data_IF_322019067808
#
_entry.id   IF_322019067808
#
_cell.length_a   1.000
_cell.length_b   1.000
_cell.length_c   1.000
_cell.angle_alpha   90.00
_cell.angle_beta   90.00
_cell.angle_gamma   90.00
#
_symmetry.space_group_name_H-M   'P 1'
#
loop_
_entity.id
_entity.type
_entity.pdbx_description
1 polymer ?
#
# COMPACT_ATOMS: atom_id res chain seq x y z
N UNK A 1 7.75 59.14 34.25
CA UNK A 1 7.34 59.22 32.52
C UNK A 1 7.82 57.84 31.96
N UNK A 2 6.71 56.97 31.90
CA UNK A 2 7.00 55.74 30.93
C UNK A 2 7.29 55.80 28.96
N UNK A 3 7.83 55.42 28.96
CA UNK A 3 8.75 54.94 27.77
C UNK A 3 8.49 53.31 27.36
N UNK A 4 7.09 52.65 26.43
CA UNK A 4 6.59 52.69 25.14
C UNK A 4 7.03 51.68 24.10
N UNK A 5 6.40 50.78 24.61
CA UNK A 5 6.75 49.37 23.50
C UNK A 5 6.07 49.51 22.18
N UNK A 6 6.47 49.72 21.17
CA UNK A 6 5.60 50.12 19.95
C UNK A 6 5.58 48.70 19.54
N UNK A 7 5.01 47.90 19.43
CA UNK A 7 4.52 46.67 18.31
C UNK A 7 4.68 47.30 16.78
N UNK A 8 5.43 46.69 16.41
CA UNK A 8 5.28 46.71 14.87
C UNK A 8 4.37 46.05 13.99
N UNK A 9 3.40 46.69 14.44
CA UNK A 9 1.70 46.17 13.45
C UNK A 9 2.14 46.60 11.91
N UNK A 10 2.84 45.87 11.25
CA UNK A 10 2.53 46.14 9.50
C UNK A 10 2.09 45.43 9.00
N UNK A 11 0.47 45.04 8.74
CA UNK A 11 0.06 44.76 8.13
C UNK A 11 0.09 45.11 6.32
N UNK A 12 0.74 44.44 6.01
CA UNK A 12 0.91 44.65 4.03
C UNK A 12 -0.51 44.10 3.72
N UNK A 13 -0.58 44.73 2.65
CA UNK A 13 -1.79 44.02 1.81
C UNK A 13 -1.65 42.64 1.24
N UNK A 14 -2.49 41.73 2.01
CA UNK A 14 -1.95 40.19 1.37
C UNK A 14 -2.55 40.40 -0.42
N UNK A 15 -1.12 40.21 -1.17
CA UNK A 15 -1.15 40.21 -2.39
C UNK A 15 -2.35 38.91 -2.69
N UNK A 16 -3.01 38.50 -3.03
CA UNK A 16 -4.21 38.02 -3.81
C UNK A 16 -3.83 36.45 -3.24
N UNK A 17 -4.70 36.24 -2.28
CA UNK A 17 -4.49 34.53 -1.28
C UNK A 17 -4.81 33.19 -2.00
N UNK A 18 -3.93 32.40 -2.06
CA UNK A 18 -3.68 31.17 -2.82
C UNK A 18 -5.27 30.58 -2.39
N UNK A 19 -6.14 30.87 -1.07
CA UNK A 19 -7.58 30.29 -1.06
C UNK A 19 -8.69 31.36 -1.48
N UNK A 20 -8.40 32.11 -1.84
CA UNK A 20 -9.26 33.34 -2.35
C UNK A 20 -10.50 32.85 -3.32
N UNK A 21 -9.62 32.00 -4.38
CA UNK A 21 -11.16 31.12 -4.81
C UNK A 21 -11.03 29.99 -4.63
N UNK A 22 -10.58 29.01 -3.18
CA UNK A 22 -10.52 27.64 -2.85
C UNK A 22 -11.93 27.63 -2.25
N UNK A 23 -12.55 26.37 -2.55
CA UNK A 23 -14.09 26.32 -2.33
C UNK A 23 -13.63 24.78 -2.56
N UNK A 24 -13.99 24.20 -1.00
CA UNK A 24 -14.04 22.72 -0.50
C UNK A 24 -15.31 22.12 -1.18
N UNK A 25 -15.19 20.69 -1.19
CA UNK A 25 -16.46 19.91 -1.84
C UNK A 25 -17.43 19.69 -0.49
N UNK A 26 -18.94 19.95 -1.15
CA UNK A 26 -19.96 20.41 0.02
C UNK A 26 -20.10 18.59 0.79
N UNK A 27 -19.99 18.68 2.25
CA UNK A 27 -20.30 17.72 2.46
C UNK A 27 -19.63 16.63 3.20
N UNK A 28 -18.18 17.39 2.42
CA UNK A 28 -16.74 16.34 2.37
C UNK A 28 -15.75 16.92 3.35
N UNK A 29 -15.00 16.03 3.97
CA UNK A 29 -14.15 17.29 5.16
C UNK A 29 -12.15 17.25 4.55
N UNK A 30 -12.55 18.74 4.66
CA UNK A 30 -11.43 18.96 4.15
C UNK A 30 -10.15 19.13 4.40
N UNK A 31 -8.99 18.61 4.00
CA UNK A 31 -7.64 18.19 4.87
C UNK A 31 -7.23 19.48 4.84
N UNK A 32 -6.96 20.75 4.28
CA UNK A 32 -6.22 21.66 4.25
C UNK A 32 -7.18 23.23 5.26
N UNK A 33 -8.52 22.96 5.01
CA UNK A 33 -9.23 24.32 5.68
C UNK A 33 -10.91 23.42 6.77
N UNK A 34 -10.81 24.68 7.24
CA UNK A 34 -12.17 24.12 8.40
C UNK A 34 -12.97 24.42 7.55
N UNK A 35 -14.35 24.35 8.26
CA UNK A 35 -15.53 24.16 8.01
C UNK A 35 -16.06 26.07 8.04
N UNK A 36 -15.09 27.00 8.24
CA UNK A 36 -14.99 28.09 8.20
C UNK A 36 -14.52 28.94 7.17
N UNK A 37 -13.76 27.96 6.54
CA UNK A 37 -12.74 27.92 5.49
C UNK A 37 -11.44 28.39 5.49
N UNK A 38 -11.01 28.52 6.86
CA UNK A 38 -9.70 28.80 7.56
C UNK A 38 -8.81 27.85 7.02
N UNK A 39 -7.33 28.15 6.67
CA UNK A 39 -6.46 26.94 7.34
C UNK A 39 -6.43 26.20 8.32
N UNK A 40 -6.42 25.31 8.32
CA UNK A 40 -6.23 24.18 9.61
C UNK A 40 -4.82 24.40 9.94
N UNK A 41 -4.59 24.61 11.45
CA UNK A 41 -3.30 24.73 12.00
C UNK A 41 -2.09 24.32 11.56
N UNK A 42 -1.71 23.46 11.18
CA UNK A 42 -1.03 22.39 9.99
C UNK A 42 -0.65 23.18 8.78
N UNK A 43 -1.65 23.80 8.09
CA UNK A 43 -1.87 24.79 6.91
C UNK A 43 -1.33 25.48 7.05
N UNK A 44 -1.11 26.59 7.83
CA UNK A 44 -0.84 28.33 8.24
C UNK A 44 0.43 28.40 7.61
N UNK A 45 1.59 28.12 8.11
CA UNK A 45 2.57 28.22 7.65
C UNK A 45 3.32 27.95 6.25
N UNK A 46 2.61 26.95 5.80
CA UNK A 46 2.94 26.54 4.56
C UNK A 46 1.83 27.17 3.21
N UNK A 47 0.31 27.54 3.51
CA UNK A 47 -0.35 28.20 2.86
C UNK A 47 0.68 29.98 3.11
N UNK A 48 0.72 30.44 3.84
CA UNK A 48 1.57 31.86 4.50
C UNK A 48 2.67 32.10 3.16
N UNK A 49 3.40 30.56 3.32
CA UNK A 49 5.00 30.71 3.01
C UNK A 49 4.96 30.86 1.39
N UNK A 50 3.50 30.15 1.02
CA UNK A 50 2.88 29.61 -0.34
C UNK A 50 2.80 31.48 -0.65
N UNK A 51 1.69 31.36 -0.44
CA UNK A 51 1.38 33.47 -0.68
C UNK A 51 2.25 33.88 -0.12
N UNK A 52 3.56 34.17 0.27
CA UNK A 52 5.10 35.31 0.33
C UNK A 52 5.67 34.90 -0.74
N UNK A 53 5.61 33.57 -1.30
CA UNK A 53 6.57 33.22 -2.37
C UNK A 53 5.72 33.93 -4.05
N UNK A 54 4.91 34.14 -4.15
CA UNK A 54 3.88 34.68 -5.21
C UNK A 54 3.53 33.91 -6.49
N UNK A 55 2.64 33.63 -6.89
CA UNK A 55 1.97 32.74 -8.32
C UNK A 55 3.29 32.49 -9.36
N UNK A 56 3.97 33.41 -9.86
CA UNK A 56 5.05 32.96 -10.54
C UNK A 56 5.84 32.36 -10.05
N UNK A 57 6.94 32.62 -9.17
CA UNK A 57 8.01 32.19 -8.55
C UNK A 57 7.32 30.41 -8.44
N UNK A 58 5.88 30.48 -7.50
CA UNK A 58 5.20 29.14 -7.42
C UNK A 58 5.44 28.44 -8.60
N UNK A 59 5.03 28.90 -9.42
CA UNK A 59 5.00 27.78 -10.98
C UNK A 59 6.45 27.64 -11.71
N UNK A 60 6.81 28.72 -11.59
CA UNK A 60 8.72 28.04 -11.51
C UNK A 60 9.03 27.04 -10.84
N UNK A 61 8.89 26.75 -9.85
CA UNK A 61 8.94 25.95 -8.64
C UNK A 61 8.53 24.46 -9.37
N UNK A 62 7.32 24.95 -9.40
CA UNK A 62 6.70 23.34 -9.80
C UNK A 62 7.19 22.99 -11.09
N UNK A 63 7.16 23.98 -11.98
CA UNK A 63 8.06 23.35 -13.34
C UNK A 63 9.27 22.62 -12.92
N UNK A 64 10.12 23.38 -12.07
CA UNK A 64 11.40 22.75 -11.84
C UNK A 64 11.33 21.05 -11.28
N UNK A 65 10.16 21.16 -10.57
CA UNK A 65 9.60 19.70 -9.80
C UNK A 65 9.52 18.27 -10.93
N UNK A 66 8.50 19.13 -11.99
CA UNK A 66 8.29 18.31 -12.80
C UNK A 66 9.40 17.73 -14.11
N UNK A 67 10.27 18.33 -14.18
CA UNK A 67 11.88 19.07 -15.07
C UNK A 67 12.58 17.48 -14.20
N UNK A 68 12.71 17.72 -12.41
CA UNK A 68 13.53 16.89 -12.28
C UNK A 68 13.02 15.34 -12.43
N UNK A 69 11.47 14.91 -11.84
CA UNK A 69 10.97 13.99 -12.14
C UNK A 69 11.35 13.11 -13.37
N UNK A 70 11.05 14.44 -14.55
CA UNK A 70 11.29 13.61 -16.18
C UNK A 70 12.82 13.63 -16.19
N UNK A 71 13.82 13.69 -15.74
CA UNK A 71 15.14 13.90 -15.71
C UNK A 71 15.75 12.54 -15.13
N UNK A 72 14.89 12.42 -13.96
CA UNK A 72 15.01 11.15 -13.17
C UNK A 72 14.39 9.81 -13.98
N UNK A 73 13.56 10.19 -14.92
CA UNK A 73 13.54 9.06 -15.47
C UNK A 73 12.07 8.43 -14.70
N UNK A 74 11.38 8.92 -13.97
CA UNK A 74 10.41 8.59 -13.05
C UNK A 74 8.92 8.60 -14.35
N UNK A 75 8.94 7.17 -14.38
CA UNK A 75 7.23 7.03 -15.17
C UNK A 75 6.51 6.15 -14.74
N UNK A 76 5.46 6.13 -14.84
CA UNK A 76 4.34 5.22 -14.93
C UNK A 76 3.65 4.46 -15.92
N UNK A 77 3.54 3.03 -16.40
CA UNK A 77 3.04 2.73 -17.28
C UNK A 77 1.75 2.32 -17.41
N UNK A 78 0.97 2.47 -18.30
CA UNK A 78 -0.78 2.16 -18.10
C UNK A 78 -1.11 1.12 -19.30
N UNK A 79 -1.56 0.37 -19.03
CA UNK A 79 -1.68 -0.81 -20.03
C UNK A 79 -3.40 -0.19 -19.96
N UNK A 80 -4.33 0.42 -21.45
CA UNK A 80 -5.57 0.53 -21.57
C UNK A 80 -5.67 -0.46 -22.92
N UNK A 81 -6.80 -0.17 -23.35
CA UNK A 81 -7.20 -1.14 -24.23
C UNK A 81 -6.42 -1.13 -25.67
N UNK A 82 -5.97 0.21 -25.95
CA UNK A 82 -4.85 0.59 -27.17
C UNK A 82 -3.37 0.17 -26.95
N UNK A 83 -2.95 -0.10 -26.01
CA UNK A 83 -1.38 -0.78 -26.07
C UNK A 83 -0.86 -0.70 -24.52
N UNK A 84 0.28 -0.36 -24.50
CA UNK A 84 1.21 0.16 -23.27
C UNK A 84 1.72 1.57 -23.45
N UNK A 85 1.36 2.50 -22.84
CA UNK A 85 1.80 3.72 -22.68
C UNK A 85 2.51 4.09 -21.60
N UNK A 86 3.86 4.77 -21.77
CA UNK A 86 4.92 5.35 -20.94
C UNK A 86 4.00 6.98 -20.60
N UNK A 87 3.55 6.98 -19.17
CA UNK A 87 2.96 8.57 -18.91
C UNK A 87 3.91 8.96 -17.84
N UNK A 88 3.89 10.16 -17.98
CA UNK A 88 4.68 11.63 -17.19
C UNK A 88 4.31 11.20 -15.98
N UNK A 89 5.02 10.50 -14.82
CA UNK A 89 4.35 10.75 -13.17
C UNK A 89 3.41 11.94 -12.74
N UNK A 90 2.27 11.77 -12.90
CA UNK A 90 1.75 12.95 -11.87
C UNK A 90 1.58 13.73 -10.34
N UNK A 91 2.32 14.30 -10.60
CA UNK A 91 3.08 14.88 -9.00
C UNK A 91 1.90 16.22 -8.61
N UNK A 92 1.51 15.95 -7.57
CA UNK A 92 0.83 16.44 -7.08
C UNK A 92 1.86 17.34 -5.88
N UNK A 93 1.87 18.58 -6.25
CA UNK A 93 2.77 19.79 -5.93
C UNK A 93 2.89 19.83 -4.45
N UNK A 94 1.47 20.55 -3.77
CA UNK A 94 0.79 20.44 -2.82
C UNK A 94 0.86 19.20 -1.99
N UNK A 95 1.61 19.19 -0.79
CA UNK A 95 1.74 18.10 -0.55
C UNK A 95 0.25 17.96 0.94
N UNK A 96 -0.35 16.10 1.16
CA UNK A 96 -1.34 16.46 2.08
C UNK A 96 -0.23 16.48 3.39
N UNK A 97 -0.58 17.65 4.54
CA UNK A 97 0.10 17.87 5.54
C UNK A 97 -0.80 16.96 6.56
N UNK A 98 -0.34 16.25 7.43
CA UNK A 98 -0.74 15.77 8.34
C UNK A 98 -0.11 16.09 10.17
N UNK A 99 -0.76 16.04 10.90
CA UNK A 99 -0.11 16.48 11.99
C UNK A 99 0.17 15.24 12.65
N UNK A 100 1.24 15.62 13.56
CA UNK A 100 2.44 14.34 14.38
C UNK A 100 1.33 13.77 15.13
N UNK A 101 0.04 14.58 15.88
CA UNK A 101 -0.47 13.69 16.89
C UNK A 101 -1.09 12.65 16.24
N UNK A 102 -1.56 13.23 15.23
CA UNK A 102 -2.45 11.86 14.63
C UNK A 102 -1.89 10.88 13.20
N UNK A 103 -1.08 11.39 13.15
CA UNK A 103 0.24 10.26 12.80
C UNK A 103 0.46 9.66 13.20
N UNK A 104 0.66 9.65 14.73
CA UNK A 104 1.14 8.72 15.60
C UNK A 104 0.07 7.91 15.99
N UNK A 105 -1.05 8.16 16.40
CA UNK A 105 -2.36 7.46 16.21
C UNK A 105 -2.61 6.50 15.17
N UNK A 106 -2.87 6.81 13.46
CA UNK A 106 -2.53 5.91 12.47
C UNK A 106 -1.51 5.31 12.31
N UNK A 107 -0.31 5.26 12.88
CA UNK A 107 0.92 4.52 12.90
C UNK A 107 0.80 3.66 13.93
N UNK A 108 -0.12 3.95 14.94
CA UNK A 108 -0.16 2.61 16.34
C UNK A 108 -1.04 1.84 16.12
N UNK A 109 -2.17 2.61 14.84
CA UNK A 109 -2.86 1.23 14.93
C UNK A 109 -2.68 0.20 13.13
N UNK A 110 -2.37 1.01 12.34
CA UNK A 110 -1.12 0.19 11.20
C UNK A 110 -0.52 -0.79 11.96
N UNK A 111 0.66 -0.83 13.04
CA UNK A 111 0.94 -1.70 13.39
C UNK A 111 0.76 -3.19 13.78
N UNK A 112 -0.22 -2.37 14.68
CA UNK A 112 -1.49 -3.48 15.32
C UNK A 112 -2.23 -4.15 14.16
N UNK A 113 -2.68 -3.89 13.22
CA UNK A 113 -2.93 -4.28 11.82
C UNK A 113 -2.03 -5.11 11.10
N UNK A 114 -0.60 -4.60 11.21
CA UNK A 114 0.08 -5.45 10.81
C UNK A 114 0.46 -6.82 11.61
N UNK A 115 0.70 -6.61 12.83
CA UNK A 115 1.08 -7.94 13.43
C UNK A 115 -0.24 -8.76 13.60
N UNK A 116 -1.48 -8.27 13.83
CA UNK A 116 -3.14 -8.99 13.77
C UNK A 116 -2.81 -10.05 12.24
N UNK A 117 -2.15 -9.54 11.02
CA UNK A 117 -2.30 -10.14 9.69
C UNK A 117 -1.05 -10.79 10.10
N UNK A 118 -0.64 -10.78 10.59
CA UNK A 118 1.03 -11.90 11.04
C UNK A 118 0.48 -12.87 11.45
N UNK A 119 -0.09 -12.67 12.93
CA UNK A 119 -0.56 -13.86 13.16
C UNK A 119 -1.71 -14.54 12.57
N UNK A 120 -2.71 -14.09 11.85
CA UNK A 120 -3.63 -14.65 11.45
C UNK A 120 -3.42 -14.77 10.29
N UNK A 121 -2.13 -14.81 9.12
CA UNK A 121 -1.48 -15.84 8.21
C UNK A 121 -1.09 -17.21 9.10
N UNK A 122 -0.40 -16.78 10.16
CA UNK A 122 0.60 -17.89 10.76
C UNK A 122 -0.66 -18.80 11.18
N UNK A 123 -1.97 -18.27 11.94
CA UNK A 123 -3.01 -19.54 12.05
C UNK A 123 -3.62 -20.21 10.72
N UNK A 124 -3.84 -19.57 9.67
CA UNK A 124 -4.64 -19.90 8.38
C UNK A 124 -3.41 -20.89 7.75
N UNK A 125 -2.32 -20.75 7.43
CA UNK A 125 -1.41 -21.76 6.86
C UNK A 125 -0.76 -22.91 8.21
N UNK A 126 -0.96 -22.68 9.51
CA UNK A 126 -0.28 -23.35 10.16
C UNK A 126 -2.13 -24.11 11.28
N UNK A 127 -2.26 -24.06 12.14
CA UNK A 127 -3.06 -24.91 12.92
C UNK A 127 -4.40 -24.45 12.69
N UNK A 128 -4.65 -23.27 12.31
CA UNK A 128 -6.24 -23.48 11.44
C UNK A 128 -7.46 -23.05 12.31
N UNK A 129 -7.01 -22.47 13.90
CA UNK A 129 -7.93 -22.13 14.67
C UNK A 129 -9.03 -21.57 14.58
N UNK A 130 -8.83 -20.14 13.82
CA UNK A 130 -9.63 -19.16 13.20
C UNK A 130 -10.49 -20.18 12.40
N UNK A 131 -10.93 -21.20 12.11
CA UNK A 131 -11.00 -21.89 10.71
C UNK A 131 -11.92 -22.88 11.72
N UNK A 132 -11.12 -23.73 12.38
CA UNK A 132 -11.87 -24.58 13.71
C UNK A 132 -12.98 -23.72 14.54
N UNK A 133 -12.62 -22.88 15.11
CA UNK A 133 -13.96 -21.82 16.20
C UNK A 133 -14.78 -21.16 15.33
N UNK A 134 -14.97 -21.89 14.19
CA UNK A 134 -16.07 -20.59 13.27
C UNK A 134 -15.89 -19.42 13.02
N UNK A 135 -15.07 -18.72 13.21
CA UNK A 135 -14.43 -17.10 13.51
C UNK A 135 -14.17 -17.15 11.68
N UNK A 136 -13.58 -17.61 11.16
CA UNK A 136 -13.88 -17.79 9.47
C UNK A 136 -14.25 -19.05 9.22
N UNK A 137 -15.01 -18.82 7.78
CA UNK A 137 -15.33 -20.07 6.60
C UNK A 137 -14.58 -20.29 6.39
N UNK A 138 -14.64 -21.82 6.21
CA UNK A 138 -13.81 -22.43 5.78
C UNK A 138 -13.20 -22.67 3.86
N UNK A 139 -14.99 -22.55 3.53
CA UNK A 139 -15.12 -21.73 2.08
C UNK A 139 -14.66 -20.51 1.40
N UNK A 140 -14.58 -19.69 2.61
CA UNK A 140 -13.98 -18.40 1.87
C UNK A 140 -12.60 -18.46 2.14
N UNK A 141 -12.16 -19.19 2.53
CA UNK A 141 -10.82 -19.48 2.69
C UNK A 141 -9.99 -20.24 1.39
N UNK A 142 -10.42 -21.53 1.51
CA UNK A 142 -10.55 -22.71 0.32
C UNK A 142 -10.68 -22.06 -0.89
N UNK A 143 -11.71 -21.37 -1.39
CA UNK A 143 -12.21 -20.56 -2.46
C UNK A 143 -11.23 -19.23 -3.11
N UNK A 144 -9.88 -18.84 -2.31
CA UNK A 144 -9.52 -17.40 -2.76
C UNK A 144 -8.51 -17.80 -3.13
N UNK A 145 -7.97 -17.60 -4.55
CA UNK A 145 -6.66 -17.01 -5.82
C UNK A 145 -5.56 -17.36 -4.46
N UNK A 146 -5.80 -16.73 -3.89
CA UNK A 146 -4.26 -15.69 -2.80
C UNK A 146 -3.92 -17.39 -2.08
N UNK A 147 -4.96 -18.21 -1.44
CA UNK A 147 -4.82 -19.09 -0.66
C UNK A 147 -3.70 -20.07 -0.83
N UNK A 148 -2.40 -20.05 -0.96
CA UNK A 148 -1.35 -21.04 -1.89
C UNK A 148 -1.46 -22.33 -1.05
N UNK A 149 -2.08 -23.59 -1.25
CA UNK A 149 -1.98 -24.92 -1.27
C UNK A 149 -0.42 -25.49 -0.78
N UNK A 150 0.15 -25.22 -1.81
CA UNK A 150 1.80 -25.79 -1.52
C UNK A 150 2.58 -24.91 -0.64
N UNK A 151 2.25 -23.87 0.27
CA UNK A 151 2.74 -23.43 1.50
C UNK A 151 2.15 -24.18 2.36
N UNK A 152 1.33 -24.53 2.87
CA UNK A 152 0.68 -24.89 3.95
C UNK A 152 1.82 -26.18 4.93
N UNK A 153 1.46 -25.80 6.33
CA UNK A 153 2.43 -25.73 7.08
C UNK A 153 3.82 -25.78 6.96
N UNK A 154 4.22 -24.58 6.03
CA UNK A 154 5.25 -23.76 6.15
C UNK A 154 5.86 -22.98 6.99
N UNK A 155 6.71 -23.06 7.73
CA UNK A 155 7.37 -21.88 8.59
C UNK A 155 7.94 -21.21 8.17
N UNK A 156 8.24 -19.91 7.88
CA UNK A 156 8.95 -18.96 6.76
C UNK A 156 10.44 -19.05 7.96
N UNK A 157 11.35 -19.04 6.85
CA UNK A 157 12.67 -19.00 7.73
C UNK A 157 13.04 -17.99 8.54
N UNK A 158 12.88 -16.48 8.53
CA UNK A 158 12.60 -15.12 8.76
C UNK A 158 12.00 -15.02 10.36
N UNK A 159 10.94 -16.62 10.20
CA UNK A 159 10.15 -16.30 11.60
C UNK A 159 8.91 -15.63 11.20
N UNK A 160 8.66 -14.77 10.20
CA UNK A 160 7.44 -14.25 9.88
C UNK A 160 6.72 -13.85 7.97
N UNK A 161 5.77 -13.89 8.11
CA UNK A 161 5.04 -13.55 6.42
C UNK A 161 5.59 -12.00 6.02
N UNK A 162 5.24 -11.25 7.15
CA UNK A 162 4.79 -9.87 6.87
C UNK A 162 6.30 -9.10 6.96
N UNK A 163 6.66 -8.42 5.99
CA UNK A 163 7.93 -7.84 6.27
C UNK A 163 7.89 -6.00 5.62
N UNK A 164 7.24 -6.15 4.31
CA UNK A 164 6.88 -4.61 4.00
C UNK A 164 5.49 -4.61 3.62
N UNK A 165 4.47 -4.19 4.31
CA UNK A 165 2.86 -4.29 4.09
C UNK A 165 2.77 -3.00 3.83
N UNK A 166 1.73 -2.25 2.80
CA UNK A 166 1.26 -0.93 2.87
C UNK A 166 -0.45 -0.73 3.42
N UNK A 167 -1.02 0.11 3.65
CA UNK A 167 -2.31 0.47 3.80
C UNK A 167 -3.09 2.13 2.90
N UNK A 168 -4.18 1.35 2.50
CA UNK A 168 -4.99 2.33 2.00
C UNK A 168 -6.08 3.05 3.03
N UNK A 169 -6.00 4.59 3.32
CA UNK A 169 -6.29 5.23 4.03
C UNK A 169 -7.56 6.29 3.41
N UNK A 170 -8.17 6.50 4.15
CA UNK A 170 -9.44 7.42 3.63
C UNK A 170 -10.10 8.30 4.64
N UNK A 171 -10.13 9.49 4.71
CA UNK A 171 -10.66 10.29 5.78
C UNK A 171 -12.25 10.22 5.53
N UNK A 172 -13.26 9.89 6.66
CA UNK A 172 -14.41 9.28 6.77
C UNK A 172 -15.55 10.94 6.66
N UNK A 173 -16.40 11.07 6.39
CA UNK A 173 -17.26 12.29 6.61
C UNK A 173 -17.47 12.58 7.77
N UNK A 174 -17.18 11.50 8.81
CA UNK A 174 -17.02 11.61 10.58
C UNK A 174 -15.76 12.52 11.14
N UNK A 175 -14.64 12.97 10.19
CA UNK A 175 -12.90 13.18 10.42
C UNK A 175 -12.12 12.39 10.53
N UNK A 176 -13.19 10.94 10.90
CA UNK A 176 -11.68 9.63 11.69
C UNK A 176 -11.50 9.23 10.13
N UNK A 177 -9.90 8.29 10.59
CA UNK A 177 -9.13 7.97 9.51
C UNK A 177 -9.92 6.28 9.06
N UNK A 178 -9.50 5.90 8.29
CA UNK A 178 -10.08 4.83 8.43
C UNK A 178 -9.89 3.88 7.05
N UNK A 179 -9.33 2.54 7.33
CA UNK A 179 -8.21 1.86 6.74
C UNK A 179 -9.71 0.84 5.10
N UNK A 180 -9.27 1.09 4.20
CA UNK A 180 -9.97 1.30 2.74
C UNK A 180 -9.60 -0.10 2.13
N UNK A 181 -8.07 -0.55 2.35
CA UNK A 181 -7.78 -1.54 1.44
C UNK A 181 -5.73 -2.10 2.50
N UNK A 182 -6.01 -2.92 2.24
CA UNK A 182 -4.46 -4.03 2.86
C UNK A 182 -3.93 -4.16 1.43
N UNK A 183 -1.94 -4.07 1.54
CA UNK A 183 -1.54 -4.52 0.48
C UNK A 183 -0.46 -5.33 1.63
N UNK A 184 -0.21 -6.88 0.97
CA UNK A 184 0.66 -7.63 1.96
C UNK A 184 1.20 -8.82 1.22
N UNK A 185 0.66 -8.55 -0.34
CA UNK A 185 1.46 -9.44 -1.52
C UNK A 185 2.71 -9.05 -1.59
N UNK A 186 2.66 -7.77 -3.04
CA UNK A 186 4.17 -6.97 -2.99
C UNK A 186 3.30 -5.54 -3.54
N UNK A 187 3.41 -4.98 -1.72
CA UNK A 187 3.07 -3.43 -2.49
C UNK A 187 4.08 -2.42 -3.17
N UNK A 188 3.67 -1.67 -4.24
CA UNK A 188 4.31 -0.46 -4.72
C UNK A 188 3.92 0.67 -4.03
N UNK A 189 4.67 1.40 -4.59
CA UNK A 189 4.46 3.00 -4.01
C UNK A 189 5.98 3.91 -3.23
N UNK A 190 6.58 2.97 -2.21
CA UNK A 190 7.40 2.92 -1.68
C UNK A 190 9.00 4.13 -2.81
N UNK A 191 9.02 3.76 -3.66
CA UNK A 191 9.67 4.72 -4.08
C UNK A 191 9.40 5.56 -5.17
N UNK A 192 8.21 5.83 -5.17
CA UNK A 192 7.39 7.11 -6.10
C UNK A 192 7.48 7.78 -4.44
N UNK A 193 7.03 7.22 -3.20
CA UNK A 193 7.70 8.36 -2.35
C UNK A 193 8.20 9.03 -1.79
N UNK A 194 9.26 7.95 -2.20
CA UNK A 194 10.89 8.70 -2.06
C UNK A 194 11.23 9.70 -2.97
N UNK A 195 10.73 9.75 -4.42
CA UNK A 195 11.06 10.54 -5.54
C UNK A 195 9.88 11.53 -4.99
N UNK A 196 8.97 11.55 -5.10
CA UNK A 196 7.80 12.84 -4.81
C UNK A 196 8.30 13.66 -3.82
N UNK A 197 9.19 13.19 -2.35
CA UNK A 197 9.61 13.81 -1.34
C UNK A 197 11.27 14.14 -2.12
N UNK A 198 11.74 13.79 -2.89
CA UNK A 198 12.83 14.48 -3.33
C UNK A 198 13.04 16.26 -4.22
N UNK A 199 11.49 15.23 -5.19
CA UNK A 199 11.15 16.52 -5.97
C UNK A 199 10.69 17.55 -5.13
N UNK A 200 9.92 17.27 -4.19
CA UNK A 200 9.50 18.71 -3.71
C UNK A 200 10.05 19.17 -2.48
N UNK A 201 11.01 18.31 -2.16
CA UNK A 201 11.98 19.06 -0.95
C UNK A 201 12.79 19.89 -1.51
N UNK A 202 12.96 19.67 -3.18
CA UNK A 202 14.21 20.33 -3.79
C UNK A 202 13.76 21.60 -4.57
N UNK A 203 12.04 21.32 -4.81
CA UNK A 203 11.34 22.46 -5.91
C UNK A 203 11.30 23.73 -4.54
N UNK A 204 10.76 23.02 -3.67
CA UNK A 204 10.14 23.88 -2.11
C UNK A 204 11.18 24.00 -1.12
N UNK A 205 12.31 23.88 -0.97
CA UNK A 205 13.85 23.60 -0.22
C UNK A 205 13.59 25.08 1.46
N UNK A 206 13.29 26.19 0.57
CA UNK A 206 13.06 27.26 1.98
C UNK A 206 11.84 26.89 2.89
N UNK A 207 10.81 26.39 2.13
CA UNK A 207 9.23 26.24 2.92
C UNK A 207 9.71 24.59 3.70
N UNK A 208 10.54 23.75 2.81
CA UNK A 208 10.70 22.12 3.68
C UNK A 208 11.65 22.45 5.11
N UNK A 209 12.35 22.85 5.15
CA UNK A 209 13.48 23.53 5.89
C UNK A 209 12.55 23.87 7.24
N UNK A 210 11.53 24.40 7.11
CA UNK A 210 10.61 25.13 8.47
C UNK A 210 9.51 24.12 9.06
N UNK A 211 9.34 22.99 7.60
CA UNK A 211 8.02 22.32 8.20
C UNK A 211 8.67 21.41 9.04
N UNK A 212 9.92 20.61 9.69
CA UNK A 212 9.75 19.77 10.46
C UNK A 212 9.20 18.85 9.81
N UNK A 213 9.42 18.48 8.68
CA UNK A 213 8.78 16.60 8.11
C UNK A 213 9.68 15.91 8.05
N UNK A 214 9.46 14.75 8.59
CA UNK A 214 9.88 13.30 8.83
C UNK A 214 10.89 12.74 7.53
N UNK A 215 11.74 12.04 8.01
CA UNK A 215 12.50 11.83 6.86
C UNK A 215 12.59 10.48 6.63
N UNK A 216 12.00 10.06 5.57
CA UNK A 216 12.05 8.74 4.84
C UNK A 216 13.22 7.97 4.64
N UNK A 217 14.46 8.62 4.42
CA UNK A 217 15.47 7.89 4.45
C UNK A 217 15.61 7.10 5.91
N UNK A 218 15.34 7.07 6.97
CA UNK A 218 15.40 6.42 7.74
C UNK A 218 14.85 5.28 8.03
N UNK A 219 13.45 5.32 7.78
CA UNK A 219 12.89 3.83 7.06
C UNK A 219 13.62 2.93 6.17
N UNK A 220 14.40 3.23 5.02
CA UNK A 220 14.44 2.62 3.87
C UNK A 220 15.98 1.90 4.52
N UNK A 221 16.56 2.53 5.21
CA UNK A 221 18.25 2.14 6.14
C UNK A 221 17.66 1.42 6.98
N UNK A 222 16.74 1.13 8.02
CA UNK A 222 16.51 0.39 8.65
C UNK A 222 15.78 -1.24 8.07
N UNK A 223 15.33 -0.47 6.84
CA UNK A 223 14.69 -2.07 5.78
C UNK A 223 15.43 -2.38 5.29
N UNK A 224 16.49 -1.96 5.12
CA UNK A 224 17.62 -2.81 3.99
C UNK A 224 18.41 -3.26 5.48
N UNK A 225 18.85 -3.05 7.00
CA UNK A 225 19.58 -3.32 7.71
C UNK A 225 18.97 -4.63 7.78
N UNK A 226 17.50 -4.66 8.02
CA UNK A 226 16.36 -5.73 8.03
C UNK A 226 17.09 -7.26 7.41
N UNK A 227 17.06 -6.90 5.80
CA UNK A 227 17.20 -7.91 5.16
C UNK A 227 18.30 -8.05 4.63
N UNK A 228 19.62 -7.50 5.39
CA UNK A 228 21.34 -7.95 5.31
C UNK A 228 20.89 -9.06 6.63
N UNK A 229 20.79 -8.51 7.62
CA UNK A 229 20.35 -9.09 9.17
C UNK A 229 19.99 -10.88 8.59
N UNK A 230 18.66 -11.18 8.11
CA UNK A 230 18.57 -11.79 7.68
C UNK A 230 19.29 -12.88 6.66
N UNK A 231 19.71 -12.11 5.62
CA UNK A 231 20.90 -12.90 4.61
C UNK A 231 21.90 -13.03 5.53
N UNK A 232 22.48 -12.56 6.25
CA UNK A 232 23.90 -13.67 6.79
C UNK A 232 23.47 -15.07 7.71
N UNK A 233 21.92 -14.78 8.33
CA UNK A 233 21.49 -15.70 9.18
C UNK A 233 21.71 -17.12 8.04
N UNK A 234 20.96 -16.95 6.98
CA UNK A 234 20.73 -17.79 5.89
C UNK A 234 22.08 -18.00 5.06
N UNK A 235 23.10 -17.40 5.34
CA UNK A 235 24.54 -17.06 4.73
C UNK A 235 24.52 -16.84 2.81
N UNK A 236 23.43 -16.35 3.02
CA UNK A 236 23.51 -15.78 0.95
C UNK A 236 23.30 -14.08 1.25
N UNK A 237 22.78 -13.58 -0.27
CA UNK A 237 22.91 -12.56 -0.25
C UNK A 237 21.20 -11.91 -0.27
N UNK A 238 20.69 -10.45 -0.29
CA UNK A 238 19.57 -9.86 -0.83
C UNK A 238 19.38 -9.87 -2.05
N UNK A 239 18.53 -10.28 -2.51
CA UNK A 239 17.97 -9.35 -3.73
C UNK A 239 16.58 -9.34 -3.74
N UNK A 240 16.07 -8.39 -4.93
CA UNK A 240 15.03 -7.99 -5.55
C UNK A 240 14.63 -8.97 -7.00
N UNK A 241 13.62 -9.62 -6.63
CA UNK A 241 13.01 -10.35 -7.53
C UNK A 241 12.26 -9.50 -8.26
N UNK A 242 12.45 -8.79 -9.98
CA UNK A 242 11.00 -8.37 -10.73
C UNK A 242 10.48 -9.31 -11.89
N UNK A 243 9.47 -8.62 -11.90
CA UNK A 243 8.76 -9.26 -13.66
C UNK A 243 9.32 -8.60 -14.81
N UNK A 244 10.53 -8.10 -14.71
CA UNK A 244 11.26 -7.49 -15.55
C UNK A 244 10.23 -6.00 -16.21
N UNK A 245 11.04 -5.47 -17.28
CA UNK A 245 10.77 -3.78 -17.76
C UNK A 245 9.37 -3.78 -17.87
N UNK A 246 8.14 -4.95 -18.84
CA UNK A 246 6.80 -4.51 -18.97
C UNK A 246 6.54 -4.84 -17.97
N UNK A 247 6.16 -4.46 -16.30
CA UNK A 247 5.74 -4.68 -15.28
C UNK A 247 5.57 -3.38 -15.01
N UNK A 248 4.38 -2.31 -14.83
CA UNK A 248 3.95 -0.95 -14.92
C UNK A 248 4.61 -0.32 -13.45
N UNK A 249 5.00 -1.53 -12.95
CA UNK A 249 5.82 -0.28 -11.77
C UNK A 249 7.56 -1.05 -11.56
N UNK A 250 8.36 -1.49 -12.87
CA UNK A 250 9.50 -1.67 -12.65
C UNK A 250 10.32 -0.56 -12.62
N UNK A 251 9.68 0.92 -12.86
CA UNK A 251 10.91 2.23 -12.44
C UNK A 251 10.97 1.92 -11.02
N UNK A 252 10.13 1.44 -10.28
CA UNK A 252 10.14 1.37 -8.54
C UNK A 252 11.25 0.52 -8.63
N UNK A 253 11.10 -0.64 -8.98
CA UNK A 253 11.75 -2.20 -8.52
C UNK A 253 13.15 -1.41 -8.81
N UNK A 254 13.59 -0.79 -9.90
CA UNK A 254 15.35 -0.63 -10.26
C UNK A 254 16.01 0.56 -9.89
N UNK A 255 14.61 1.60 -9.58
CA UNK A 255 15.33 3.05 -8.54
C UNK A 255 15.40 2.41 -7.15
N UNK A 256 14.83 1.50 -6.01
CA UNK A 256 14.36 1.05 -5.10
C UNK A 256 16.35 0.58 -4.51
N UNK A 257 16.33 -0.69 -5.97
CA UNK A 257 17.27 -1.70 -5.93
C UNK A 257 18.85 -0.60 -5.80
N UNK A 258 18.72 0.22 -6.74
CA UNK A 258 20.19 1.26 -6.89
C UNK A 258 19.86 2.56 -5.89
N UNK A 259 18.83 3.11 -5.18
CA UNK A 259 19.01 3.39 -3.45
C UNK A 259 19.41 2.06 -2.26
N UNK A 260 18.73 1.48 -2.41
CA UNK A 260 19.20 0.31 -1.51
C UNK A 260 20.35 -0.51 -1.62
N UNK A 261 21.08 -0.44 -2.86
CA UNK A 261 22.64 -1.51 -3.14
C UNK A 261 21.84 -2.67 -3.03
N UNK A 262 20.85 -2.78 -3.56
CA UNK A 262 20.44 -4.68 -3.91
C UNK A 262 20.23 -5.42 -5.36
N UNK A 263 21.11 -6.19 -5.44
CA UNK A 263 20.43 -6.71 -6.72
C UNK A 263 19.20 -6.75 -7.14
N UNK A 264 18.88 -6.20 -8.10
CA UNK A 264 17.82 -6.87 -8.83
C UNK A 264 17.87 -7.70 -9.84
N UNK A 265 17.21 -8.62 -10.25
CA UNK A 265 16.84 -9.89 -10.68
C UNK A 265 15.75 -10.32 -11.14
N UNK A 266 15.73 -11.06 -12.17
CA UNK A 266 14.47 -11.74 -13.56
C UNK A 266 15.01 -13.02 -12.33
N UNK A 267 13.67 -13.16 -13.03
CA UNK A 267 13.35 -14.88 -12.76
C UNK A 267 14.08 -15.89 -13.34
N UNK A 268 14.88 -15.57 -14.31
CA UNK A 268 16.40 -16.62 -15.36
C UNK A 268 17.24 -16.17 -14.56
N UNK A 269 17.52 -14.83 -14.30
CA UNK A 269 18.87 -15.64 -13.24
C UNK A 269 18.88 -16.07 -12.11
N UNK A 270 17.75 -16.46 -11.96
CA UNK A 270 17.83 -17.35 -10.75
C UNK A 270 17.83 -19.28 -10.71
N UNK A 271 18.02 -19.91 -10.01
CA UNK A 271 18.04 -21.16 -10.56
C UNK A 271 18.24 -21.67 -8.71
N UNK A 272 17.15 -23.45 -8.88
CA UNK A 272 17.38 -23.65 -7.66
C UNK A 272 18.21 -24.71 -7.41
N UNK A 273 19.36 -24.70 -6.89
CA UNK A 273 20.13 -26.29 -6.83
C UNK A 273 20.28 -26.34 -5.61
N UNK A 274 21.08 -28.19 -5.11
CA UNK A 274 20.70 -28.29 -4.15
C UNK A 274 19.82 -28.02 -2.93
N UNK A 275 18.56 -27.30 -3.13
CA UNK A 275 17.52 -27.33 -2.34
C UNK A 275 17.82 -25.44 -1.62
N UNK A 276 19.22 -25.00 -2.75
CA UNK A 276 19.04 -23.33 -2.03
C UNK A 276 18.77 -22.79 -3.80
N UNK A 277 18.44 -21.37 -3.39
CA UNK A 277 18.64 -20.01 -4.10
C UNK A 277 19.18 -19.64 -4.47
N UNK A 278 19.83 -19.80 -5.92
CA UNK A 278 21.24 -19.35 -6.42
C UNK A 278 21.16 -18.60 -7.68
N UNK A 279 21.81 -17.52 -7.47
CA UNK A 279 21.48 -16.34 -8.86
C UNK A 279 23.20 -16.85 -9.69
N UNK A 280 22.58 -16.87 -11.02
CA UNK A 280 23.88 -16.87 -11.90
C UNK A 280 25.12 -15.92 -11.98
N UNK A 281 25.84 -15.60 -11.70
CA UNK A 281 27.16 -14.54 -12.27
C UNK A 281 28.23 -15.30 -12.89
N UNK A 282 29.03 -14.66 -13.42
CA UNK A 282 30.40 -14.59 -14.21
C UNK A 282 31.31 -15.42 -13.38
N UNK A 283 31.00 -15.47 -12.63
CA UNK A 283 31.81 -16.02 -11.23
C UNK A 283 31.61 -17.37 -10.74
N UNK A 284 30.31 -17.59 -10.95
CA UNK A 284 29.34 -18.90 -10.66
C UNK A 284 28.16 -19.12 -10.00
N UNK A 285 27.70 -19.52 -9.64
CA UNK A 285 26.48 -19.60 -8.63
C UNK A 285 26.83 -18.94 -7.33
N UNK A 286 26.11 -18.73 -6.50
CA UNK A 286 26.03 -17.37 -5.49
C UNK A 286 24.79 -18.03 -4.79
N UNK A 287 24.83 -18.35 -3.60
CA UNK A 287 23.17 -18.62 -2.86
C UNK A 287 22.44 -16.96 -2.78
N UNK A 288 21.29 -17.03 -2.68
CA UNK A 288 20.45 -15.97 -2.30
C UNK A 288 19.82 -16.60 -1.01
N UNK A 289 19.78 -15.93 0.35
CA UNK A 289 19.26 -15.91 1.51
C UNK A 289 17.97 -15.21 1.34
N UNK A 290 17.88 -13.69 1.05
CA UNK A 290 16.74 -13.03 1.12
C UNK A 290 16.21 -12.71 -0.30
N UNK A 291 14.83 -12.99 -0.59
CA UNK A 291 14.15 -12.44 -1.81
C UNK A 291 13.13 -11.35 -1.69
N UNK A 292 13.15 -10.09 -2.11
CA UNK A 292 12.11 -9.14 -1.89
C UNK A 292 11.28 -9.60 -3.07
N UNK A 293 10.71 -10.21 -3.11
CA UNK A 293 9.67 -10.10 -4.55
C UNK A 293 8.51 -9.02 -4.86
N UNK A 294 8.93 -8.46 -6.07
CA UNK A 294 7.77 -7.63 -6.77
C UNK A 294 6.88 -8.31 -7.65
N UNK A 295 6.49 -9.32 -7.27
CA UNK A 295 5.30 -10.03 -7.97
C UNK A 295 4.55 -10.80 -7.42
N UNK A 296 3.22 -11.37 -7.89
CA UNK A 296 2.33 -12.22 -6.89
C UNK A 296 2.66 -13.26 -7.20
N UNK A 297 2.42 -13.84 -5.53
CA UNK A 297 3.31 -15.16 -4.84
C UNK A 297 2.43 -16.35 -6.29
N UNK A 298 1.29 -16.27 -6.93
CA UNK A 298 1.05 -17.52 -8.02
C UNK A 298 2.33 -18.01 -9.21
N UNK A 299 2.72 -16.58 -9.47
CA UNK A 299 3.80 -16.61 -10.48
C UNK A 299 5.27 -16.59 -10.18
N UNK A 300 5.31 -16.97 -8.88
CA UNK A 300 6.60 -17.10 -8.39
C UNK A 300 7.55 -18.38 -8.66
N UNK A 301 6.53 -19.66 -8.91
CA UNK A 301 7.24 -20.70 -9.14
C UNK A 301 6.57 -21.63 -10.06
N UNK A 302 6.58 -21.70 -11.59
CA UNK A 302 6.06 -22.44 -12.46
C UNK A 302 5.98 -23.81 -12.07
N UNK A 303 6.82 -24.57 -11.07
CA UNK A 303 6.64 -26.28 -10.63
C UNK A 303 5.31 -26.41 -9.61
N UNK A 304 5.22 -25.74 -9.21
CA UNK A 304 4.26 -25.91 -8.02
C UNK A 304 3.10 -24.56 -8.21
N UNK A 305 2.77 -23.87 -8.77
CA UNK A 305 2.10 -22.57 -8.49
C UNK A 305 1.49 -22.61 -10.21
N UNK A 306 1.84 -21.95 -10.65
CA UNK A 306 1.29 -21.22 -12.11
C UNK A 306 2.35 -21.76 -13.51
N UNK A 307 1.92 -22.91 -13.71
CA UNK A 307 2.51 -23.22 -15.07
C UNK A 307 3.05 -22.72 -16.15
N UNK A 308 2.25 -21.77 -16.64
CA UNK A 308 2.42 -20.30 -17.53
C UNK A 308 3.03 -19.22 -17.20
N UNK A 309 3.57 -19.37 -15.52
CA UNK A 309 4.53 -18.26 -15.58
C UNK A 309 5.80 -18.19 -16.02
N UNK A 310 6.17 -17.58 -16.76
CA UNK A 310 7.20 -16.79 -17.53
C UNK A 310 8.59 -16.12 -16.46
N UNK A 311 7.79 -15.43 -15.65
CA UNK A 311 8.56 -14.18 -14.60
C UNK A 311 9.18 -15.14 -13.32
N UNK A 312 8.33 -16.22 -12.77
CA UNK A 312 9.33 -17.00 -11.62
C UNK A 312 10.25 -17.96 -11.97
N UNK A 313 10.49 -18.13 -10.87
CA UNK A 313 11.84 -19.35 -10.57
C UNK A 313 11.90 -20.68 -10.50
N UNK A 314 11.81 -21.71 -11.37
CA UNK A 314 11.73 -23.11 -11.10
C UNK A 314 12.21 -23.64 -9.51
N UNK A 315 11.29 -24.15 -8.84
CA UNK A 315 12.22 -24.78 -7.58
C UNK A 315 11.73 -23.90 -6.37
N UNK A 316 10.95 -22.58 -6.44
CA UNK A 316 11.46 -21.35 -5.56
C UNK A 316 10.74 -21.78 -4.32
N UNK A 317 9.41 -22.49 -4.97
CA UNK A 317 8.67 -22.91 -3.23
C UNK A 317 9.36 -23.80 -2.80
N UNK A 318 10.03 -25.00 -3.08
CA UNK A 318 10.67 -26.09 -2.68
C UNK A 318 12.12 -25.40 -1.58
N UNK A 319 12.62 -24.61 -2.23
CA UNK A 319 13.73 -23.72 -1.67
C UNK A 319 13.23 -22.76 -0.13
N UNK A 320 11.67 -22.14 -0.57
CA UNK A 320 11.61 -21.79 0.68
C UNK A 320 10.57 -22.45 1.87
N UNK A 321 10.05 -23.92 1.00
CA UNK A 321 10.24 -24.51 2.12
C UNK A 321 10.99 -25.62 3.14
N UNK A 322 12.20 -25.65 2.30
CA UNK A 322 13.15 -26.32 3.15
C UNK A 322 13.60 -25.22 3.84
N UNK A 323 13.24 -23.80 4.22
CA UNK A 323 13.95 -22.68 4.91
C UNK A 323 15.22 -22.15 4.88
N UNK A 324 15.85 -22.39 2.86
CA UNK A 324 17.45 -21.66 2.61
C UNK A 324 17.44 -20.58 1.97
N UNK A 325 15.99 -20.00 1.71
CA UNK A 325 15.66 -18.76 1.61
C UNK A 325 14.37 -17.92 2.28
N UNK A 326 14.65 -16.27 2.73
CA UNK A 326 13.70 -16.06 3.17
C UNK A 326 12.26 -15.17 2.15
N UNK A 327 11.34 -15.54 1.70
CA UNK A 327 10.72 -14.01 1.06
C UNK A 327 10.01 -13.38 1.62
N UNK A 328 9.98 -11.86 1.30
CA UNK A 328 9.33 -10.40 1.26
C UNK A 328 8.71 -10.13 0.55
N UNK A 329 7.63 -10.35 0.86
CA UNK A 329 6.89 -11.34 1.79
C UNK A 329 6.42 -12.82 1.70
N UNK A 330 6.69 -13.03 2.52
CA UNK A 330 6.13 -14.74 2.26
C UNK A 330 5.08 -14.82 1.05
N UNK A 331 5.21 -15.93 0.63
CA UNK A 331 4.00 -16.58 -0.34
C UNK A 331 3.10 -16.98 0.48
N UNK A 332 1.77 -16.04 -0.23
CA UNK A 332 0.57 -16.56 0.49
C UNK A 332 0.08 -15.81 1.13
N UNK A 333 0.81 -14.84 1.26
CA UNK A 333 0.66 -13.21 2.23
C UNK A 333 -0.39 -12.49 1.66
N UNK A 334 -0.94 -12.62 0.18
CA UNK A 334 -1.77 -12.15 -0.64
C UNK A 334 -3.42 -12.18 -0.21
N UNK A 335 -3.54 -12.95 0.71
CA UNK A 335 -4.84 -13.54 1.27
C UNK A 335 -5.35 -12.63 2.42
N UNK A 336 -4.50 -11.83 2.86
CA UNK A 336 -4.82 -11.19 3.75
C UNK A 336 -5.39 -9.36 3.44
N UNK A 337 -4.90 -9.82 1.53
CA UNK A 337 -5.93 -8.66 0.83
C UNK A 337 -7.21 -8.68 0.43
N UNK A 338 -7.72 -10.12 0.79
CA UNK A 338 -9.27 -10.64 0.66
C UNK A 338 -10.04 -9.49 1.03
N UNK A 339 -10.64 -8.97 0.15
CA UNK A 339 -11.75 -7.60 0.68
C UNK A 339 -12.89 -8.56 1.57
N UNK A 340 -13.36 -9.97 1.91
CA UNK A 340 -14.48 -10.38 2.61
C UNK A 340 -13.82 -10.27 3.92
N UNK A 341 -12.25 -10.49 3.70
CA UNK A 341 -11.71 -10.64 5.45
C UNK A 341 -12.29 -9.34 6.60
N UNK A 342 -12.10 -8.64 5.26
CA UNK A 342 -12.75 -7.24 6.15
C UNK A 342 -13.74 -6.77 7.32
N UNK A 343 -15.05 -7.94 7.25
CA UNK A 343 -15.85 -8.32 7.78
C UNK A 343 -15.56 -8.88 9.17
N UNK A 344 -14.67 -10.05 8.82
CA UNK A 344 -14.12 -11.18 10.22
C UNK A 344 -12.99 -9.96 10.78
N UNK A 345 -12.20 -9.36 10.62
CA UNK A 345 -11.52 -8.37 11.31
C UNK A 345 -11.45 -8.31 12.49
N UNK A 346 -12.59 -6.85 12.69
CA UNK A 346 -12.78 -7.40 14.39
C UNK A 346 -12.84 -7.98 15.01
N UNK A 347 -13.76 -9.32 14.97
CA UNK A 347 -13.62 -10.27 15.57
C UNK A 347 -12.36 -11.38 15.92
N UNK A 348 -11.69 -11.14 14.55
CA UNK A 348 -9.76 -11.65 14.49
C UNK A 348 -9.36 -10.76 15.77
N UNK A 349 -9.11 -9.70 15.46
CA UNK A 349 -8.63 -9.21 16.55
C UNK A 349 -8.89 -9.28 18.01
N UNK A 350 -10.41 -9.48 18.26
CA UNK A 350 -10.90 -9.86 19.64
C UNK A 350 -10.43 -11.28 19.81
N UNK A 351 -9.83 -12.19 19.02
CA UNK A 351 -9.51 -13.58 19.64
C UNK A 351 -8.52 -13.99 19.34
N UNK A 352 -7.47 -12.86 18.66
CA UNK A 352 -6.32 -13.37 18.65
C UNK A 352 -5.50 -12.40 19.61
N UNK A 353 -5.73 -11.13 19.87
CA UNK A 353 -4.52 -10.24 20.39
C UNK A 353 -5.62 -9.81 21.45
N UNK A 354 -6.76 -9.95 22.25
CA UNK A 354 -7.72 -9.67 23.07
C UNK A 354 -8.09 -8.16 23.07
N UNK A 355 -8.15 -7.29 22.21
CA UNK A 355 -8.27 -5.92 21.65
C UNK A 355 -9.51 -5.97 20.29
N UNK A 356 -9.51 -4.74 20.32
CA UNK A 356 -10.37 -3.60 19.17
C UNK A 356 -9.38 -3.61 18.09
N UNK A 357 -9.79 -3.11 17.23
CA UNK A 357 -8.85 -2.42 16.05
C UNK A 357 -8.93 -1.05 16.82
N UNK A 358 -7.01 -0.58 16.75
CA UNK A 358 -7.14 0.42 16.99
C UNK A 358 -7.94 1.74 15.81
N UNK A 359 -7.47 1.29 14.40
CA UNK A 359 -8.15 2.08 13.30
C UNK A 359 -9.08 1.24 12.77
N UNK A 360 -10.67 1.22 12.34
CA UNK A 360 -11.79 1.05 11.73
C UNK A 360 -10.96 0.75 10.79
N UNK A 361 -11.64 -0.67 9.41
CA UNK A 361 -11.28 -0.76 8.29
C UNK A 361 -13.15 0.15 7.94
N UNK A 362 -13.26 0.21 6.88
CA UNK A 362 -14.64 0.37 5.98
C UNK A 362 -16.28 -1.08 6.27
N UNK A 363 -16.84 -0.78 6.69
CA UNK A 363 -18.12 -1.33 6.72
C UNK A 363 -18.02 -2.44 5.48
N UNK A 364 -18.16 -3.68 6.12
CA UNK A 364 -18.23 -4.56 5.38
C UNK A 364 -18.96 -5.26 5.47
N UNK A 365 -20.12 -6.63 4.73
CA UNK A 365 -21.10 -7.26 5.01
C UNK A 365 -20.60 -8.30 4.19
N UNK A 366 -20.21 -9.55 3.99
CA UNK A 366 -20.17 -10.19 3.37
C UNK A 366 -21.60 -11.98 3.11
N UNK A 367 -22.47 -11.63 2.21
CA UNK A 367 -23.35 -12.02 1.44
C UNK A 367 -23.17 -13.72 2.03
N UNK A 368 -21.96 -14.40 2.23
CA UNK A 368 -22.30 -15.87 2.48
C UNK A 368 -23.04 -16.44 3.48
N UNK A 369 -22.85 -15.27 4.39
CA UNK A 369 -23.80 -15.18 5.76
C UNK A 369 -25.12 -14.79 5.82
N UNK A 370 -26.50 -15.09 6.07
CA UNK A 370 -27.77 -14.73 5.82
C UNK A 370 -28.29 -14.11 6.36
N UNK A 371 -27.82 -13.47 7.10
CA UNK A 371 -28.21 -12.16 8.37
C UNK A 371 -27.61 -10.96 7.26
N UNK A 372 -26.10 -10.74 7.20
CA UNK A 372 -25.34 -9.69 6.11
C UNK A 372 -26.13 -9.98 4.64
N UNK A 373 -26.41 -10.84 4.40
CA UNK A 373 -27.02 -11.24 3.05
C UNK A 373 -28.54 -9.95 2.74
N UNK A 374 -29.17 -10.60 3.72
CA UNK A 374 -30.66 -9.97 4.20
C UNK A 374 -29.84 -8.12 3.61
N UNK A 375 -29.17 -7.90 5.34
CA UNK A 375 -28.72 -6.74 5.22
C UNK A 375 -28.96 -5.72 4.05
N UNK A 376 -27.46 -6.53 3.49
CA UNK A 376 -27.19 -6.18 1.98
C UNK A 376 -28.66 -5.93 0.61
N UNK A 377 -29.51 -6.92 0.76
CA UNK A 377 -30.25 -6.63 -0.24
C UNK A 377 -31.79 -5.28 0.36
N UNK A 378 -31.84 -5.14 1.62
CA UNK A 378 -32.38 -4.28 2.22
C UNK A 378 -32.14 -2.79 2.13
N UNK A 379 -30.31 -2.79 1.66
CA UNK A 379 -29.73 -1.40 1.84
C UNK A 379 -28.62 -1.51 0.61
N UNK A 380 -29.24 -1.83 -0.49
CA UNK A 380 -28.20 -2.08 -1.71
C UNK A 380 -28.14 -0.72 -2.38
N UNK A 381 -29.34 0.13 -2.52
CA UNK A 381 -28.97 1.50 -2.94
C UNK A 381 -28.20 2.54 -2.23
N UNK A 382 -28.05 1.84 -1.25
CA UNK A 382 -26.30 2.72 -0.14
C UNK A 382 -25.28 1.91 0.06
N UNK A 383 -24.83 1.28 -0.92
CA UNK A 383 -23.63 0.39 -0.81
C UNK A 383 -23.46 0.11 -2.12
N UNK A 384 -21.98 0.07 -1.93
CA UNK A 384 -21.02 -0.83 -3.35
C UNK A 384 -21.12 -2.37 -2.99
N UNK A 385 -21.39 -3.05 -3.91
CA UNK A 385 -21.15 -4.38 -4.24
C UNK A 385 -20.05 -4.76 -5.11
N UNK A 386 -19.44 -6.18 -4.58
CA UNK A 386 -18.33 -6.56 -5.70
C UNK A 386 -18.16 -7.82 -4.66
N UNK A 387 -17.22 -8.31 -5.85
CA UNK A 387 -16.55 -9.91 -5.19
C UNK A 387 -15.74 -10.15 -4.36
N UNK A 388 -16.40 -11.02 -3.37
CA UNK A 388 -16.11 -11.08 -2.12
C UNK A 388 -14.18 -11.59 -2.08
N UNK A 389 -13.91 -12.18 -2.82
CA UNK A 389 -12.51 -12.70 -2.96
C UNK A 389 -11.37 -11.26 -4.14
N UNK A 390 -12.23 -10.02 -4.17
CA UNK A 390 -11.32 -9.55 -4.95
C UNK A 390 -10.16 -8.79 -3.59
N UNK A 391 -9.27 -8.38 -4.54
CA UNK A 391 -8.09 -8.07 -3.68
C UNK A 391 -8.06 -6.75 -4.08
N UNK A 392 -8.65 -6.08 -4.89
CA UNK A 392 -8.82 -4.42 -5.31
C UNK A 392 -9.65 -3.89 -4.49
N UNK A 393 -9.21 -2.17 -4.19
CA UNK A 393 -9.88 -1.32 -3.82
C UNK A 393 -11.76 -1.69 -4.57
N UNK A 394 -12.37 -1.11 -3.83
CA UNK A 394 -13.72 -1.20 -4.25
C UNK A 394 -14.31 -0.20 -5.65
N UNK A 395 -13.22 1.01 -5.54
CA UNK A 395 -13.30 2.03 -6.48
C UNK A 395 -11.99 1.56 -7.63
N UNK A 396 -11.28 0.65 -7.30
CA UNK A 396 -10.58 0.24 -8.90
C UNK A 396 -10.82 -0.96 -9.85
N UNK A 397 -12.11 -1.43 -9.25
CA UNK A 397 -12.68 -2.83 -9.67
C UNK A 397 -13.41 -2.72 -11.01
N UNK A 398 -12.67 -2.37 -12.08
CA UNK A 398 -13.43 -2.41 -13.44
C UNK A 398 -14.23 -3.31 -13.91
N UNK A 399 -15.41 -3.04 -13.41
CA UNK A 399 -16.86 -3.66 -13.98
C UNK A 399 -17.32 -4.49 -12.60
N UNK A 400 -16.46 -5.22 -11.50
CA UNK A 400 -16.78 -5.90 -11.05
C UNK A 400 -17.44 -5.49 -9.55
N UNK A 401 -17.36 -4.08 -9.50
CA UNK A 401 -17.94 -3.43 -8.32
C UNK A 401 -18.83 -2.75 -8.43
N UNK A 402 -19.86 -2.41 -7.88
CA UNK A 402 -21.05 -1.32 -8.28
C UNK A 402 -21.33 -0.39 -7.09
N UNK A 403 -21.91 0.62 -7.67
CA UNK A 403 -22.74 1.04 -6.04
C UNK A 403 -24.10 1.13 -6.78
N UNK A 404 -25.09 0.40 -5.26
CA UNK A 404 -26.06 0.06 -6.09
C UNK A 404 -27.18 1.02 -6.18
N UNK A 405 -26.90 3.12 -6.01
CA UNK A 405 -27.74 3.62 -6.42
C UNK A 405 -27.94 3.74 -7.70
N UNK A 406 -26.17 3.04 -8.28
CA UNK A 406 -26.27 4.13 -9.99
C UNK A 406 -26.45 2.49 -10.78
N UNK A 407 -27.08 1.68 -10.30
CA UNK A 407 -27.57 0.59 -10.93
C UNK A 407 -28.94 0.84 -11.22
N UNK A 408 -29.15 0.24 -12.79
CA UNK A 408 -30.23 0.18 -13.63
C UNK A 408 -31.61 -0.76 -12.70
N UNK A 409 -33.04 -0.75 -12.92
CA UNK A 409 -33.75 -1.97 -12.72
C UNK A 409 -33.20 -3.28 -12.90
N UNK A 410 -32.66 -3.75 -13.84
CA UNK A 410 -32.16 -4.51 -14.84
C UNK A 410 -31.35 -5.01 -14.11
N UNK A 411 -29.89 -4.17 -14.15
CA UNK A 411 -28.78 -4.55 -13.46
C UNK A 411 -29.01 -4.85 -11.79
N UNK A 412 -29.78 -4.14 -11.35
CA UNK A 412 -30.25 -4.59 -9.96
C UNK A 412 -30.73 -5.98 -9.48
N UNK A 413 -31.58 -6.18 -10.30
CA UNK A 413 -31.88 -7.63 -10.54
C UNK A 413 -31.51 -9.01 -10.78
N UNK A 414 -30.72 -8.62 -11.98
CA UNK A 414 -29.71 -9.56 -12.06
C UNK A 414 -28.29 -9.82 -10.43
N UNK A 415 -27.75 -8.85 -10.26
CA UNK A 415 -27.27 -8.32 -8.62
C UNK A 415 -28.07 -9.68 -7.81
N UNK A 416 -29.39 -9.01 -7.30
CA UNK A 416 -29.96 -9.88 -6.69
C UNK A 416 -29.69 -11.46 -7.00
N UNK A 417 -30.09 -11.41 -8.11
CA UNK A 417 -30.38 -13.17 -8.04
C UNK A 417 -28.55 -13.31 -8.02
N UNK A 418 -27.93 -13.20 -8.37
CA UNK A 418 -26.19 -13.47 -8.67
C UNK A 418 -25.74 -13.40 -6.60
N UNK A 419 -26.61 -12.81 -5.67
CA UNK A 419 -26.16 -12.96 -4.32
C UNK A 419 -27.51 -13.41 -3.88
N UNK A 420 -27.85 -14.52 -4.05
CA UNK A 420 -28.97 -15.29 -3.64
C UNK A 420 -28.99 -16.65 -3.91
N UNK A 421 -27.78 -16.79 -5.19
CA UNK A 421 -27.56 -18.07 -5.60
C UNK A 421 -26.46 -18.17 -5.00
#
# INVERSE_FOLDING_TARGET
MAKGNQKRAGGRPRAQSLLEHYRPIEGVVDEMVDASGNPRPAWQSFIGALDDLGAEALGQRFARADQYLRDAGVYYRVYDKAGANEREWPLAHVPLLIDEKEWAEISAGLVQRADLFETMLADIYGPNRLIEKGILPAGLIAASPEYLRPVVGVRPASGHFLHMVAFELGRGPDGRWWVLGDRTQAPSGAGFALENRVATTRALSDIYGELHVHRLAGFFRRFRDALNGMAKDSGGRVAILTPGPLNETYYEHAYIARYLGIMLLEGEDLTVSGGRLMVRTVSGLMPIGVLWRRLDAAFADPLELKPDSQIGTPGLVEAIRRGTVSAVNGLGSGLAETRALLSFLPRIARELHGEELKLPNIATWWCGQQAERDHVLANIDRMVVGPALSTRLAFEDDGATRLGSALSAGERAELIARIEA
#
